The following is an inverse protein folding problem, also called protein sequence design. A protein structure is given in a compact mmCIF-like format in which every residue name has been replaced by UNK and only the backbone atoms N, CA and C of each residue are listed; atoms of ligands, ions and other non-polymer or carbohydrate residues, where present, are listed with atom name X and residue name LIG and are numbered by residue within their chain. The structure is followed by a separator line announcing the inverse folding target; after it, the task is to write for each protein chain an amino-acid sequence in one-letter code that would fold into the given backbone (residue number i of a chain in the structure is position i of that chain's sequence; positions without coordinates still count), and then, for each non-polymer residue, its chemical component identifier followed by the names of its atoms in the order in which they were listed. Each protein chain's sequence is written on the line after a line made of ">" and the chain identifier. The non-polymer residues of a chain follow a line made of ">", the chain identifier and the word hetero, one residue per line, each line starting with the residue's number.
data_IF_895310261959
#
_entry.id   IF_895310261959
#
_cell.length_a   1.000
_cell.length_b   1.000
_cell.length_c   1.000
_cell.angle_alpha   90.00
_cell.angle_beta   90.00
_cell.angle_gamma   90.00
#
_symmetry.space_group_name_H-M   'P 1'
#
loop_
_entity.id
_entity.type
_entity.pdbx_description
1 polymer ?
#
# COMPACT_ATOMS: atom_id res chain seq x y z
N UNK A 1 7.79 19.15 1.73
CA UNK A 1 6.44 18.47 1.84
C UNK A 1 6.79 16.71 1.28
N UNK A 2 7.28 17.29 -0.30
CA UNK A 2 7.59 15.58 -0.71
C UNK A 2 9.15 14.77 0.08
N UNK A 3 9.50 15.63 0.87
CA UNK A 3 10.77 15.17 1.71
C UNK A 3 9.88 14.54 2.64
N UNK A 4 8.73 15.16 3.13
CA UNK A 4 7.89 14.65 4.62
C UNK A 4 7.39 13.30 4.17
N UNK A 5 6.86 12.75 2.51
CA UNK A 5 6.55 11.61 2.51
C UNK A 5 7.55 10.63 2.37
N UNK A 6 8.56 11.06 1.99
CA UNK A 6 9.40 10.32 1.71
C UNK A 6 10.26 9.85 2.95
N UNK A 7 10.49 11.06 3.83
CA UNK A 7 11.03 10.71 5.48
C UNK A 7 9.77 9.70 5.94
N UNK A 8 8.15 9.86 6.02
CA UNK A 8 7.79 9.17 6.77
C UNK A 8 7.57 7.80 6.47
N UNK A 9 7.60 7.68 4.94
CA UNK A 9 7.48 6.05 4.37
C UNK A 9 8.74 5.60 4.46
N UNK A 10 10.34 5.66 4.66
CA UNK A 10 11.40 5.06 4.76
C UNK A 10 11.36 5.23 6.26
N UNK A 11 10.97 5.66 7.07
CA UNK A 11 10.99 5.91 8.33
C UNK A 11 10.03 4.61 8.92
N UNK A 12 8.65 4.53 8.47
CA UNK A 12 7.74 3.19 8.19
C UNK A 12 8.37 2.08 8.29
N UNK A 13 8.59 1.88 6.60
CA UNK A 13 9.31 0.71 6.19
C UNK A 13 10.64 0.14 7.01
N UNK A 14 11.35 1.03 7.32
CA UNK A 14 12.40 0.89 8.56
C UNK A 14 11.77 -0.24 9.94
N UNK A 15 11.11 0.36 10.70
CA UNK A 15 10.14 -0.31 11.70
C UNK A 15 9.92 -1.38 11.34
N UNK A 16 9.38 -1.32 10.11
CA UNK A 16 8.60 -2.54 10.21
C UNK A 16 9.03 -3.40 8.73
N UNK A 17 10.47 -3.54 8.58
CA UNK A 17 11.22 -3.63 7.90
C UNK A 17 11.41 -5.64 7.78
N UNK A 18 10.51 -6.75 8.73
CA UNK A 18 10.42 -7.75 9.01
C UNK A 18 9.04 -8.48 8.76
N UNK A 19 8.27 -7.85 8.03
CA UNK A 19 6.36 -8.27 7.86
C UNK A 19 6.36 -8.86 6.79
N UNK A 20 5.07 -9.88 6.63
CA UNK A 20 5.34 -10.61 5.73
C UNK A 20 4.20 -9.50 4.45
N UNK A 21 3.16 -8.85 5.05
CA UNK A 21 2.80 -7.46 4.09
C UNK A 21 3.35 -6.43 4.57
N UNK A 22 3.46 -5.43 3.45
CA UNK A 22 3.25 -3.80 3.19
C UNK A 22 1.87 -3.47 2.70
N UNK A 23 1.09 -3.08 2.90
CA UNK A 23 0.50 -2.04 2.34
C UNK A 23 0.17 -0.98 2.26
N UNK A 24 -0.01 -0.51 1.05
CA UNK A 24 -0.38 1.30 1.29
C UNK A 24 -1.55 1.64 0.09
N UNK A 25 -2.08 2.52 0.75
CA UNK A 25 -3.71 2.46 0.44
C UNK A 25 -3.42 4.36 0.24
N UNK A 26 -4.33 5.07 -1.08
CA UNK A 26 -4.79 6.20 -1.17
C UNK A 26 -5.97 6.21 -0.72
N UNK A 27 -6.12 6.97 0.21
CA UNK A 27 -7.39 7.09 0.81
C UNK A 27 -8.14 8.12 0.42
N UNK A 28 -9.65 7.99 -0.01
CA UNK A 28 -10.24 9.44 -0.59
C UNK A 28 -11.88 9.45 0.04
N UNK A 29 -11.88 8.78 1.09
CA UNK A 29 -12.82 9.01 1.95
C UNK A 29 -13.07 10.10 2.80
N UNK A 30 -12.21 10.96 2.95
CA UNK A 30 -11.90 12.23 3.95
C UNK A 30 -12.18 13.06 3.19
N UNK A 31 -11.84 14.27 3.27
CA UNK A 31 -11.42 15.75 2.39
C UNK A 31 -10.51 15.82 1.61
N UNK A 32 -10.09 15.00 0.88
CA UNK A 32 -8.58 14.91 0.11
C UNK A 32 -7.67 13.33 0.12
N UNK A 33 -7.37 13.19 -0.85
CA UNK A 33 -6.56 11.85 -0.60
C UNK A 33 -5.35 12.12 0.57
N UNK A 34 -5.03 11.09 1.01
CA UNK A 34 -4.37 10.73 2.39
C UNK A 34 -3.62 9.68 2.07
N UNK A 35 -2.01 9.52 2.21
CA UNK A 35 -1.63 8.37 2.04
C UNK A 35 -1.62 7.25 3.55
N UNK A 36 -1.99 6.34 3.67
CA UNK A 36 -2.69 5.35 4.47
C UNK A 36 -1.30 4.39 4.44
N UNK A 37 -0.63 3.65 5.20
CA UNK A 37 0.66 2.84 5.48
C UNK A 37 0.10 1.87 6.41
N UNK A 38 0.18 0.38 5.63
CA UNK A 38 -0.10 -0.70 6.95
C UNK A 38 1.14 -1.79 6.66
N UNK A 39 1.59 -2.20 8.12
CA UNK A 39 1.89 -3.78 7.69
C UNK A 39 1.63 -4.45 8.47
N UNK A 40 1.81 -5.93 7.92
CA UNK A 40 1.11 -6.88 8.36
C UNK A 40 1.95 -8.13 8.63
N UNK A 41 0.98 -9.31 9.43
CA UNK A 41 1.57 -10.38 9.57
C UNK A 41 0.79 -11.50 9.56
N UNK A 42 1.02 -12.38 8.36
CA UNK A 42 0.20 -13.39 7.85
C UNK A 42 0.09 -14.47 8.98
N UNK A 43 -1.18 -15.01 9.00
CA UNK A 43 -1.60 -16.27 9.99
C UNK A 43 -0.69 -17.10 9.98
N UNK A 44 -0.14 -18.21 10.39
CA UNK A 44 0.20 -19.54 10.45
C UNK A 44 -0.72 -20.77 9.48
N UNK A 45 -0.03 -20.86 8.56
CA UNK A 45 -0.60 -21.90 7.65
C UNK A 45 -1.42 -21.10 6.79
N UNK A 46 -1.52 -20.01 6.74
CA UNK A 46 -2.48 -19.27 5.48
C UNK A 46 -1.65 -18.73 4.61
N UNK A 47 -2.24 -18.17 3.15
CA UNK A 47 -1.89 -17.88 1.84
C UNK A 47 -1.91 -16.27 1.66
N UNK A 48 -0.95 -15.53 1.17
CA UNK A 48 -1.24 -13.69 0.66
C UNK A 48 -2.21 -14.02 -0.24
N UNK A 49 -1.35 -14.77 -1.35
CA UNK A 49 -2.39 -15.24 -2.83
C UNK A 49 -3.64 -15.74 -3.15
N UNK A 50 -3.83 -16.53 -1.64
CA UNK A 50 -5.50 -17.32 -1.95
C UNK A 50 -6.49 -16.39 -1.31
N UNK A 51 -5.73 -15.53 -0.55
CA UNK A 51 -6.85 -14.35 0.18
C UNK A 51 -7.12 -13.52 -0.46
N UNK A 52 -6.15 -12.76 -1.25
CA UNK A 52 -6.13 -11.93 -2.38
C UNK A 52 -6.91 -12.14 -4.12
N UNK A 53 -7.09 -13.56 -3.93
CA UNK A 53 -7.74 -14.38 -4.96
C UNK A 53 -9.29 -14.18 -4.59
N UNK A 54 -9.28 -14.00 -3.03
CA UNK A 54 -11.26 -14.12 -3.17
C UNK A 54 -11.42 -13.09 -2.71
N UNK A 55 -10.78 -12.08 -2.69
CA UNK A 55 -10.66 -10.52 -2.80
C UNK A 55 -10.93 -10.25 -3.87
N UNK A 56 -10.36 -10.53 -4.91
CA UNK A 56 -10.90 -10.47 -6.02
C UNK A 56 -11.98 -10.59 -6.77
N UNK A 57 -12.29 -12.06 -6.37
CA UNK A 57 -13.79 -12.78 -7.05
C UNK A 57 -14.79 -11.92 -6.39
N UNK A 58 -14.31 -11.67 -5.08
CA UNK A 58 -15.98 -11.55 -3.66
C UNK A 58 -16.23 -9.82 -3.68
N UNK A 59 -14.88 -9.31 -4.11
CA UNK A 59 -14.56 -7.70 -4.07
C UNK A 59 -15.27 -7.36 -2.70
N UNK A 60 -14.26 -8.61 -1.89
CA UNK A 60 -14.28 -7.88 -0.68
C UNK A 60 -12.94 -7.98 0.50
N UNK A 61 -12.58 -6.80 0.97
CA UNK A 61 -11.36 -6.88 1.56
C UNK A 61 -11.53 -7.50 2.91
N UNK A 62 -12.26 -7.97 3.75
CA UNK A 62 -12.34 -8.81 4.58
C UNK A 62 -11.83 -9.75 4.58
N UNK A 63 -11.80 -10.68 3.38
CA UNK A 63 -11.18 -12.14 3.25
C UNK A 63 -9.38 -11.92 3.13
N UNK A 64 -9.00 -10.90 3.22
CA UNK A 64 -7.10 -10.31 3.10
C UNK A 64 -7.26 -10.15 5.00
N UNK A 65 -8.11 -9.12 5.42
CA UNK A 65 -8.22 -9.10 6.63
C UNK A 65 -8.91 -10.66 7.34
N UNK A 66 -9.10 -10.84 7.12
CA UNK A 66 -9.33 -12.74 7.91
C UNK A 66 -7.97 -13.43 8.24
N UNK A 67 -6.71 -12.97 7.34
CA UNK A 67 -5.70 -14.22 7.20
C UNK A 67 -4.18 -13.31 7.93
N UNK A 68 -4.74 -12.20 8.27
CA UNK A 68 -3.58 -11.29 8.56
C UNK A 68 -4.19 -10.24 9.88
N UNK A 69 -2.46 -10.41 10.64
CA UNK A 69 -2.73 -9.07 11.64
C UNK A 69 -2.19 -8.11 11.73
N UNK A 70 -2.74 -6.53 11.87
CA UNK A 70 -2.26 -5.74 12.19
C UNK A 70 -0.87 -5.65 13.08
N UNK A 71 0.27 -5.44 12.55
CA UNK A 71 1.65 -4.82 13.27
C UNK A 71 1.77 -3.70 13.50
N UNK A 72 1.33 -2.56 12.69
CA UNK A 72 1.28 -1.13 12.73
C UNK A 72 1.01 -0.44 11.45
N UNK A 73 0.37 0.54 11.77
CA UNK A 73 -0.06 1.24 10.86
C UNK A 73 0.18 3.15 11.24
N UNK A 74 0.23 4.10 9.95
CA UNK A 74 0.00 5.38 9.89
C UNK A 74 -1.08 5.76 9.23
N UNK A 75 -2.44 6.19 9.90
CA UNK A 75 -3.43 6.42 8.95
C UNK A 75 -3.14 8.24 8.59
N UNK A 76 -3.72 8.90 7.54
CA UNK A 76 -4.30 10.19 7.62
C UNK A 76 -3.61 11.25 8.28
N UNK A 77 -1.88 10.49 8.11
CA UNK A 77 -0.97 11.22 8.95
C UNK A 77 0.06 11.97 7.31
N UNK A 78 -0.27 11.80 6.65
CA UNK A 78 0.19 12.21 4.56
C UNK A 78 -0.32 12.36 4.24
N UNK A 79 -1.07 13.45 4.08
CA UNK A 79 -1.76 14.37 3.05
C UNK A 79 -0.95 14.24 1.74
N UNK A 80 -1.82 14.17 1.03
CA UNK A 80 -1.44 13.84 -0.72
C UNK A 80 -1.84 14.62 -1.50
N UNK A 81 -2.61 15.98 -0.99
CA UNK A 81 -2.96 17.20 -2.10
C UNK A 81 -1.25 17.60 -2.84
N UNK A 82 -0.10 17.95 -2.00
CA UNK A 82 1.05 18.47 -2.44
C UNK A 82 1.43 17.49 -3.84
N UNK A 83 1.24 16.29 -4.17
CA UNK A 83 1.19 15.21 -5.07
C UNK A 83 0.09 14.82 -6.24
N UNK A 84 -1.14 15.43 -5.78
CA UNK A 84 -1.92 14.98 -6.94
C UNK A 84 -2.59 16.29 -6.62
N UNK A 85 -1.55 17.30 -7.46
CA UNK A 85 -1.99 18.58 -7.62
C UNK A 85 -2.91 19.30 -8.53
N UNK A 86 -3.87 17.98 -9.11
CA UNK A 86 -4.93 18.46 -10.02
C UNK A 86 -6.36 17.82 -9.47
N UNK A 87 -5.87 17.08 -8.27
CA UNK A 87 -7.25 16.28 -7.58
C UNK A 87 -8.86 16.52 -8.42
N UNK A 88 -9.22 15.74 -8.63
CA UNK A 88 -9.31 14.21 -8.87
C UNK A 88 -8.63 14.21 -10.60
N UNK A 89 -8.58 15.34 -11.45
CA UNK A 89 -7.52 14.92 -12.51
C UNK A 89 -6.43 14.81 -12.56
N UNK A 90 -5.91 13.30 -13.37
CA UNK A 90 -4.44 13.43 -13.71
C UNK A 90 -3.87 12.70 -12.75
N UNK A 91 -5.04 11.35 -11.61
CA UNK A 91 -4.10 10.67 -11.13
C UNK A 91 -3.26 9.83 -11.52
N UNK A 92 -2.68 9.21 -12.70
CA UNK A 92 -1.78 8.70 -13.00
C UNK A 92 -0.47 9.61 -12.49
N UNK A 93 -0.63 10.77 -12.79
CA UNK A 93 1.01 11.51 -12.34
C UNK A 93 1.15 11.67 -10.92
N UNK A 94 0.48 11.66 -10.56
CA UNK A 94 0.37 11.41 -8.65
C UNK A 94 0.99 10.17 -7.90
N UNK A 95 0.49 9.30 -8.71
CA UNK A 95 0.51 7.79 -8.73
C UNK A 95 1.95 7.40 -8.74
N UNK A 96 2.78 7.20 -10.06
CA UNK A 96 3.61 7.78 -10.59
C UNK A 96 5.18 8.19 -9.58
N UNK A 97 4.52 9.49 -8.57
CA UNK A 97 5.29 9.88 -8.16
C UNK A 97 5.00 9.13 -6.71
N UNK A 98 4.63 8.51 -6.12
CA UNK A 98 3.95 7.82 -4.82
C UNK A 98 5.17 6.37 -5.36
N UNK A 99 4.64 6.05 -6.40
CA UNK A 99 4.93 4.53 -6.31
C UNK A 99 6.07 4.58 -6.65
N UNK A 100 7.00 5.66 -7.32
CA UNK A 100 8.36 5.77 -7.68
C UNK A 100 9.31 5.77 -5.54
N UNK A 101 8.53 6.83 -4.95
CA UNK A 101 8.73 7.71 -3.50
C UNK A 101 9.40 5.84 -2.65
N UNK A 102 7.97 4.84 -3.08
CA UNK A 102 7.65 3.75 -2.13
C UNK A 102 9.00 2.79 -2.40
N UNK A 103 8.95 2.45 -3.78
CA UNK A 103 10.26 1.87 -4.92
C UNK A 103 11.78 2.37 -4.36
N UNK A 104 11.53 3.82 -3.88
CA UNK A 104 13.31 3.96 -3.37
C UNK A 104 13.52 3.58 -2.31
N UNK A 105 12.35 3.48 -1.42
CA UNK A 105 12.17 3.00 0.50
C UNK A 105 12.30 1.73 0.33
N UNK A 106 11.93 0.72 -0.67
CA UNK A 106 11.80 -0.97 -0.61
C UNK A 106 12.77 -1.49 -0.19
N UNK A 107 14.17 -1.02 -0.68
CA UNK A 107 15.62 -1.99 -0.23
C UNK A 107 15.42 -2.14 1.27
N UNK A 108 14.71 -1.91 2.60
CA UNK A 108 14.76 -2.07 3.94
C UNK A 108 14.02 -3.48 4.03
N UNK A 109 13.29 -3.80 3.16
CA UNK A 109 11.94 -4.46 3.43
C UNK A 109 12.96 -6.24 2.71
N UNK A 110 12.17 -7.08 3.15
CA UNK A 110 13.01 -8.02 3.17
C UNK A 110 12.24 -8.77 1.99
N UNK A 111 13.29 -9.70 0.80
CA UNK A 111 12.81 -10.24 -0.14
C UNK A 111 11.40 -10.75 -0.54
N UNK A 112 10.90 -11.49 0.60
CA UNK A 112 9.82 -12.24 1.22
C UNK A 112 8.28 -11.22 1.28
N UNK A 113 8.63 -9.99 1.80
CA UNK A 113 7.47 -9.22 2.18
C UNK A 113 7.01 -8.62 0.78
N UNK A 114 5.39 -8.89 0.90
CA UNK A 114 4.96 -8.35 -0.09
C UNK A 114 4.45 -6.99 0.07
N UNK A 115 4.78 -5.81 -1.26
CA UNK A 115 4.68 -4.57 -0.82
C UNK A 115 3.79 -4.16 -1.94
N UNK A 116 2.24 -3.86 -1.95
CA UNK A 116 1.76 -2.89 -3.16
C UNK A 116 0.79 -1.69 -2.84
N UNK A 117 0.44 -1.44 -3.69
CA UNK A 117 0.03 0.08 -3.78
C UNK A 117 -1.53 -0.05 -4.52
N UNK A 118 -2.59 0.69 -3.67
CA UNK A 118 -3.80 0.63 -4.97
C UNK A 118 -4.72 2.12 -3.65
N UNK A 119 -5.92 2.27 -4.48
CA UNK A 119 -7.00 3.32 -4.13
C UNK A 119 -7.54 2.56 -3.01
N UNK A 120 -8.38 3.47 -2.23
CA UNK A 120 -9.53 2.59 -1.73
C UNK A 120 -10.44 1.92 -2.63
N UNK A 121 -11.27 2.55 -3.68
CA UNK A 121 -11.95 1.82 -4.66
C UNK A 121 -10.86 1.40 -6.08
N UNK A 122 -10.03 1.13 -6.31
CA UNK A 122 -9.28 0.38 -7.37
C UNK A 122 -8.92 -0.47 -6.91
N UNK A 123 -8.73 -1.86 -7.73
CA UNK A 123 -8.34 -3.28 -8.11
C UNK A 123 -8.24 -3.23 -9.64
N UNK A 124 -6.93 -4.08 -9.72
CA UNK A 124 -5.83 -4.51 -8.66
C UNK A 124 -5.22 -3.83 -8.30
N UNK A 125 -4.61 -3.95 -6.86
CA UNK A 125 -3.24 -3.12 -6.43
C UNK A 125 -2.12 -3.87 -7.64
N UNK A 126 -1.19 -2.57 -7.39
CA UNK A 126 0.08 -2.81 -7.95
C UNK A 126 1.46 -3.18 -6.99
N UNK A 127 1.49 -4.03 -7.47
CA UNK A 127 3.24 -4.42 -6.86
C UNK A 127 3.83 -3.19 -6.87
N UNK A 128 5.07 -2.97 -6.26
CA UNK A 128 5.88 -1.83 -6.06
C UNK A 128 6.67 -2.20 -6.08
N UNK A 129 7.67 -3.04 -6.82
CA UNK A 129 8.79 -3.75 -6.51
C UNK A 129 9.26 -3.83 -8.33
N UNK A 130 8.08 -4.18 -9.11
CA UNK A 130 7.68 -4.37 -10.61
C UNK A 130 6.97 -3.53 -10.94
N UNK A 131 6.16 -2.33 -10.98
CA UNK A 131 5.05 -1.60 -10.77
C UNK A 131 3.97 -2.19 -11.78
N UNK A 132 4.11 -3.47 -11.60
CA UNK A 132 2.60 -3.93 -12.44
C UNK A 132 1.75 -4.32 -11.33
N UNK A 133 0.22 -4.34 -12.13
CA UNK A 133 -0.61 -4.69 -11.38
C UNK A 133 -0.36 -6.30 -10.77
N UNK A 134 -0.74 -6.67 -9.74
CA UNK A 134 -0.37 -8.03 -9.04
C UNK A 134 -1.19 -8.83 -9.56
N UNK A 135 -0.25 -10.23 -9.86
CA UNK A 135 -0.96 -11.11 -10.28
C UNK A 135 -1.76 -12.08 -9.19
N UNK A 136 -2.79 -11.88 -9.11
CA UNK A 136 -3.67 -12.70 -8.31
C UNK A 136 -4.71 -13.81 -8.85
N UNK A 137 -4.50 -14.42 -10.20
CA UNK A 137 -5.21 -15.26 -10.23
C UNK A 137 -4.65 -17.08 -9.97
#
# INVERSE_FOLDING_TARGET
>A
MKDDIKNAVSKFLSKYRNVDVVEVVVDTSVSGPYLNLWAWKIHQGRRFKNAMRKVSVNNDWGFFEDVVDEVGSSTFHIPLLEIYTSWPDNIEQGDKIIIQTLKSASSVLSLNTQFFFHHVDAWPPVDIRNEKKMDIS
#
